data_IF_595177427813
#
_entry.id   IF_595177427813
#
_cell.length_a   1.000
_cell.length_b   1.000
_cell.length_c   1.000
_cell.angle_alpha   90.00
_cell.angle_beta   90.00
_cell.angle_gamma   90.00
#
_symmetry.space_group_name_H-M   'P 1'
#
loop_
_entity.id
_entity.type
_entity.pdbx_description
1 polymer ?
#
# COMPACT_ATOMS: atom_id res chain seq x y z
N UNK A 1 -9.57 18.86 64.92
CA UNK A 1 -8.12 18.99 64.33
C UNK A 1 -8.24 17.14 63.72
N UNK A 2 -8.11 17.26 62.64
CA UNK A 2 -7.88 17.31 61.32
C UNK A 2 -7.53 16.60 60.21
N UNK A 3 -7.74 16.76 59.07
CA UNK A 3 -7.35 16.48 58.01
C UNK A 3 -7.34 15.11 57.33
N UNK A 4 -8.22 14.36 56.56
CA UNK A 4 -8.18 14.39 55.10
C UNK A 4 -6.97 13.36 54.76
N UNK A 5 -6.80 12.39 54.02
CA UNK A 5 -7.48 12.58 52.50
C UNK A 5 -7.28 10.86 51.54
N UNK A 6 -8.51 11.23 50.95
CA UNK A 6 -8.34 10.25 49.75
C UNK A 6 -7.23 10.20 48.70
N UNK A 7 -6.66 9.33 48.26
CA UNK A 7 -6.12 9.40 47.23
C UNK A 7 -6.06 7.64 46.39
N UNK A 8 -7.47 7.91 45.21
CA UNK A 8 -6.80 7.04 44.23
C UNK A 8 -5.88 7.36 43.48
N UNK A 9 -4.88 6.11 42.51
CA UNK A 9 -4.31 6.73 41.27
C UNK A 9 -4.04 5.65 40.89
N UNK A 10 -5.01 4.76 40.06
CA UNK A 10 -4.82 3.66 38.86
C UNK A 10 -3.54 5.32 38.20
N UNK A 11 -2.35 4.64 37.61
CA UNK A 11 -1.44 4.90 36.45
C UNK A 11 -0.17 4.14 36.70
N UNK A 12 -0.45 3.24 35.11
CA UNK A 12 0.68 3.22 34.56
C UNK A 12 0.31 2.15 33.03
N UNK A 13 -0.29 3.02 32.54
CA UNK A 13 -0.66 2.73 31.41
C UNK A 13 0.09 3.49 30.52
N UNK A 14 1.83 3.38 30.68
CA UNK A 14 2.52 3.32 29.36
C UNK A 14 2.79 2.69 28.04
N UNK A 15 1.87 3.11 27.57
CA UNK A 15 1.51 2.49 26.01
C UNK A 15 2.62 3.95 25.37
N UNK A 16 3.78 3.76 25.49
CA UNK A 16 5.44 4.11 24.53
C UNK A 16 4.30 4.91 23.21
N UNK A 17 4.89 5.88 23.03
CA UNK A 17 4.64 6.90 21.90
C UNK A 17 5.67 6.38 20.90
N UNK A 18 5.25 5.73 19.87
CA UNK A 18 6.47 5.51 19.23
C UNK A 18 6.14 7.14 18.19
N UNK A 19 7.02 8.05 18.52
CA UNK A 19 6.84 9.41 17.45
C UNK A 19 7.22 8.59 15.96
N UNK A 20 6.52 8.35 15.22
CA UNK A 20 6.86 8.50 14.03
C UNK A 20 8.27 9.73 13.28
N UNK A 21 8.73 8.65 13.28
CA UNK A 21 10.15 9.11 12.78
C UNK A 21 10.08 9.56 11.24
N UNK A 22 10.04 10.98 10.77
CA UNK A 22 10.19 11.22 9.40
C UNK A 22 11.61 10.86 8.74
N UNK A 23 12.05 9.88 7.94
CA UNK A 23 13.29 10.52 7.18
C UNK A 23 13.11 11.44 5.92
N UNK A 24 14.54 11.76 5.87
CA UNK A 24 14.85 12.54 4.49
C UNK A 24 14.86 11.65 3.44
N UNK A 25 14.77 10.73 2.95
CA UNK A 25 14.83 9.64 2.04
C UNK A 25 13.67 8.66 2.06
N UNK A 26 13.08 7.98 1.42
CA UNK A 26 12.62 6.91 1.13
C UNK A 26 13.41 5.66 1.29
N UNK A 27 12.90 4.74 2.03
CA UNK A 27 13.53 3.51 2.53
C UNK A 27 13.83 2.41 0.78
N UNK A 28 14.92 2.02 0.46
CA UNK A 28 15.13 1.68 -0.94
C UNK A 28 13.84 0.40 -0.97
N UNK A 29 14.18 -0.40 0.24
CA UNK A 29 13.13 -1.73 0.36
C UNK A 29 11.63 -1.14 0.33
N UNK A 30 11.37 -0.10 0.98
CA UNK A 30 9.79 0.50 0.46
C UNK A 30 9.27 0.97 -0.54
N UNK A 31 9.94 1.72 -1.07
CA UNK A 31 9.92 2.23 -2.53
C UNK A 31 10.01 1.25 -3.27
N UNK A 32 10.92 0.45 -3.32
CA UNK A 32 11.30 -0.61 -4.57
C UNK A 32 10.18 -1.55 -4.78
N UNK A 33 9.63 -1.78 -3.44
CA UNK A 33 8.59 -3.31 -3.31
C UNK A 33 6.97 -2.71 -3.96
N UNK A 34 6.85 -1.12 -3.83
CA UNK A 34 5.59 -0.65 -4.12
C UNK A 34 5.50 -0.31 -5.76
N UNK A 35 6.60 0.74 -5.71
CA UNK A 35 6.67 1.39 -7.03
C UNK A 35 7.43 0.58 -8.62
N UNK A 36 7.67 -0.71 -7.94
CA UNK A 36 8.90 -1.37 -8.95
C UNK A 36 8.82 -3.02 -9.21
N UNK A 37 8.47 -3.59 -7.80
CA UNK A 37 8.47 -5.14 -7.96
C UNK A 37 7.09 -5.45 -7.56
N UNK A 38 5.72 -4.64 -6.85
CA UNK A 38 4.42 -5.10 -7.28
C UNK A 38 4.04 -4.40 -8.06
N UNK A 39 4.18 -3.61 -8.92
CA UNK A 39 3.17 -3.25 -10.31
C UNK A 39 4.02 -3.53 -11.46
N UNK A 40 5.49 -4.12 -11.88
CA UNK A 40 5.38 -5.05 -12.54
C UNK A 40 5.02 -6.38 -12.94
N UNK A 41 5.38 -7.47 -11.89
CA UNK A 41 4.58 -8.25 -11.58
C UNK A 41 2.45 -8.06 -12.14
N UNK A 42 2.10 -7.55 -11.38
CA UNK A 42 0.95 -7.17 -11.28
C UNK A 42 0.23 -6.90 -13.17
N UNK A 43 1.65 -5.84 -14.07
CA UNK A 43 1.00 -5.92 -15.28
C UNK A 43 1.44 -7.13 -16.16
N UNK A 44 2.59 -8.03 -15.73
CA UNK A 44 3.18 -8.82 -16.50
C UNK A 44 2.23 -9.72 -16.59
N UNK A 45 1.71 -10.37 -15.51
CA UNK A 45 0.48 -11.24 -15.44
C UNK A 45 -0.63 -10.54 -14.53
N UNK A 46 -1.92 -10.11 -14.98
CA UNK A 46 -2.93 -9.58 -13.90
C UNK A 46 -3.54 -10.75 -13.21
N UNK A 47 -3.95 -11.73 -13.66
CA UNK A 47 -4.49 -12.78 -13.68
C UNK A 47 -3.86 -13.60 -12.67
N UNK A 48 -2.70 -14.36 -12.81
CA UNK A 48 -1.69 -14.89 -11.94
C UNK A 48 -1.42 -14.00 -10.72
N UNK A 49 -1.16 -12.66 -11.20
CA UNK A 49 -0.98 -12.06 -9.47
C UNK A 49 -2.57 -11.72 -8.87
N UNK A 50 -3.59 -11.57 -9.14
CA UNK A 50 -4.78 -11.32 -8.86
C UNK A 50 -5.06 -13.05 -7.80
N UNK A 51 -4.81 -14.04 -8.50
CA UNK A 51 -4.83 -15.17 -7.77
C UNK A 51 -4.14 -15.51 -7.04
N UNK A 52 -3.02 -15.29 -6.98
CA UNK A 52 -1.65 -15.78 -5.73
C UNK A 52 -2.12 -14.55 -4.56
N UNK A 53 -1.72 -13.20 -5.01
CA UNK A 53 -2.07 -12.02 -3.68
C UNK A 53 -3.03 -12.39 -2.71
N UNK A 54 -4.14 -13.29 -3.78
CA UNK A 54 -5.46 -13.49 -3.03
C UNK A 54 -5.57 -14.51 -2.20
N UNK A 55 -4.68 -15.41 -2.38
CA UNK A 55 -4.95 -16.72 -1.74
C UNK A 55 -3.67 -17.06 -0.73
N UNK A 56 -3.74 -18.37 -0.20
CA UNK A 56 -2.91 -18.61 1.05
C UNK A 56 -0.85 -18.48 0.61
N UNK A 57 -1.02 -18.22 -0.10
CA UNK A 57 0.24 -18.22 -0.99
C UNK A 57 0.54 -16.28 -1.11
N UNK A 58 -0.32 -15.82 -0.70
CA UNK A 58 0.30 -14.34 -0.61
C UNK A 58 1.21 -13.51 0.11
N UNK A 59 1.67 -14.31 1.17
CA UNK A 59 2.89 -14.46 1.75
C UNK A 59 4.52 -14.54 1.42
N UNK A 60 4.20 -15.87 0.94
CA UNK A 60 5.35 -16.70 0.45
C UNK A 60 5.55 -16.24 -1.04
N UNK A 61 4.74 -15.24 -1.66
CA UNK A 61 4.78 -14.44 -3.20
C UNK A 61 5.26 -13.18 -2.44
N UNK A 62 4.87 -12.64 -1.69
CA UNK A 62 5.37 -11.40 -1.11
C UNK A 62 6.77 -11.44 -0.50
N UNK A 63 6.97 -12.18 0.27
CA UNK A 63 8.65 -12.35 0.80
C UNK A 63 9.61 -13.28 -0.34
N UNK A 64 9.15 -13.56 -1.43
CA UNK A 64 10.29 -13.99 -2.44
C UNK A 64 10.39 -12.83 -3.52
N UNK A 65 9.28 -11.66 -3.41
CA UNK A 65 9.51 -9.97 -4.26
C UNK A 65 10.55 -9.53 -3.33
N UNK A 66 10.39 -9.40 -1.81
CA UNK A 66 11.02 -8.80 -0.93
C UNK A 66 12.47 -9.03 -0.90
N UNK A 67 12.62 -10.59 -0.95
CA UNK A 67 14.24 -11.01 -1.48
C UNK A 67 14.56 -10.38 -2.41
N UNK A 68 13.89 -10.03 -3.72
CA UNK A 68 14.50 -9.48 -4.90
C UNK A 68 14.83 -7.58 -5.01
N UNK A 69 13.77 -7.54 -3.92
CA UNK A 69 14.44 -6.09 -3.81
C UNK A 69 15.23 -5.66 -2.71
N UNK A 70 15.28 -7.26 -1.54
CA UNK A 70 16.41 -6.65 -1.02
C UNK A 70 18.05 -6.80 -1.55
N UNK A 71 18.04 -7.81 -2.58
CA UNK A 71 19.31 -8.30 -3.68
C UNK A 71 19.44 -6.38 -4.17
N UNK A 72 18.74 -5.99 -4.80
CA UNK A 72 18.52 -4.88 -5.30
C UNK A 72 18.82 -3.88 -4.43
N UNK A 73 18.41 -3.29 -3.64
CA UNK A 73 18.77 -2.68 -2.09
C UNK A 73 20.17 -2.45 -1.35
N UNK A 74 20.74 -3.37 -1.80
CA UNK A 74 21.84 -3.72 -0.89
C UNK A 74 22.96 -3.15 -0.67
N UNK A 75 23.16 -1.94 -1.56
CA UNK A 75 24.26 -1.09 -1.79
C UNK A 75 23.60 0.52 -1.42
N UNK A 76 22.37 0.49 -1.36
CA UNK A 76 21.67 1.94 -0.83
C UNK A 76 21.03 1.36 0.57
N UNK A 77 20.60 0.37 0.68
CA UNK A 77 19.89 -0.04 2.29
C UNK A 77 20.68 -1.82 2.35
N UNK A 78 21.51 -1.70 3.20
CA UNK A 78 21.83 -3.12 3.31
C UNK A 78 20.87 -4.01 4.16
N UNK A 79 20.01 -3.22 4.89
CA UNK A 79 19.22 -4.37 5.84
C UNK A 79 17.56 -3.59 5.15
N UNK A 80 16.89 -4.90 5.39
CA UNK A 80 15.28 -4.10 5.20
C UNK A 80 15.08 -4.07 6.81
N UNK A 81 14.50 -2.94 7.45
CA UNK A 81 13.58 -2.99 8.28
C UNK A 81 12.24 -3.70 8.99
N UNK A 82 11.71 -4.05 7.40
CA UNK A 82 10.45 -4.78 7.91
C UNK A 82 10.17 -6.36 7.07
N UNK A 83 9.86 -7.22 7.53
CA UNK A 83 9.42 -8.52 7.06
C UNK A 83 8.05 -8.23 6.45
N UNK A 84 8.00 -9.97 5.50
CA UNK A 84 6.38 -9.88 4.93
C UNK A 84 5.07 -10.42 5.86
N UNK A 85 5.19 -10.21 7.45
CA UNK A 85 4.41 -10.39 8.16
C UNK A 85 4.03 -8.50 8.87
N UNK A 86 4.68 -7.86 8.33
CA UNK A 86 4.25 -6.57 8.28
C UNK A 86 3.56 -5.89 6.81
N UNK A 87 3.00 -6.95 6.35
CA UNK A 87 2.27 -6.39 5.19
C UNK A 87 0.70 -6.69 5.51
N UNK A 88 -0.53 -6.12 5.31
CA UNK A 88 -1.49 -7.07 5.29
C UNK A 88 -1.95 -6.90 4.15
N UNK A 89 -2.87 -7.66 3.76
CA UNK A 89 -3.61 -7.94 2.30
C UNK A 89 -4.88 -8.33 2.22
N UNK A 90 -5.90 -7.64 1.60
CA UNK A 90 -7.52 -7.27 1.53
C UNK A 90 -7.71 -7.49 0.52
N UNK A 91 -7.86 -9.23 -0.06
CA UNK A 91 -8.47 -9.20 -1.43
C UNK A 91 -10.19 -8.67 -0.69
N UNK A 92 -10.77 -8.69 -2.05
CA UNK A 92 -11.65 -7.24 -1.97
C UNK A 92 -12.48 -7.50 -3.22
N UNK A 93 -13.31 -6.55 -3.38
CA UNK A 93 -14.03 -6.15 -4.61
C UNK A 93 -14.39 -4.36 -4.45
N UNK A 94 -13.62 -3.61 -5.52
CA UNK A 94 -14.24 -2.15 -5.56
C UNK A 94 -15.41 -2.32 -6.88
N UNK A 95 -17.14 -2.06 -6.55
CA UNK A 95 -17.57 -2.11 -7.60
C UNK A 95 -17.91 -3.19 -7.40
N UNK A 96 -17.96 -3.45 -8.94
CA UNK A 96 -17.99 -4.80 -9.77
C UNK A 96 -16.92 -5.43 -9.95
N UNK A 97 -15.77 -4.99 -9.67
CA UNK A 97 -14.36 -5.34 -9.89
C UNK A 97 -13.39 -6.04 -8.67
N UNK A 98 -13.13 -7.07 -9.26
CA UNK A 98 -11.88 -7.68 -7.98
C UNK A 98 -10.54 -6.87 -7.76
N UNK A 99 -10.22 -6.66 -6.32
CA UNK A 99 -9.25 -5.75 -6.08
C UNK A 99 -8.10 -6.94 -5.05
N UNK A 100 -7.11 -6.43 -4.87
CA UNK A 100 -6.31 -6.52 -3.64
C UNK A 100 -5.85 -5.36 -3.03
N UNK A 101 -6.65 -4.96 -1.97
CA UNK A 101 -5.41 -4.14 -1.35
C UNK A 101 -4.22 -4.49 -0.45
N UNK A 102 -3.13 -4.03 -0.74
CA UNK A 102 -2.05 -4.55 0.17
C UNK A 102 -1.81 -3.11 1.33
N UNK A 103 -1.54 -3.31 2.21
CA UNK A 103 -1.08 -2.46 3.68
C UNK A 103 0.51 -2.46 3.52
N UNK A 104 1.35 -1.29 3.12
CA UNK A 104 2.66 -1.36 3.98
C UNK A 104 2.76 -0.87 5.24
N UNK A 105 4.07 -1.25 5.35
CA UNK A 105 4.59 -1.16 6.71
C UNK A 105 4.53 0.37 6.65
N UNK A 106 4.36 1.04 8.02
CA UNK A 106 4.53 2.54 8.08
C UNK A 106 5.22 3.41 7.45
N UNK A 107 4.65 4.21 6.75
CA UNK A 107 5.31 5.27 5.35
C UNK A 107 6.60 6.17 6.64
N UNK A 108 7.68 6.66 6.61
CA UNK A 108 8.66 7.45 7.18
C UNK A 108 8.86 8.45 6.44
N UNK A 109 9.27 8.18 4.77
CA UNK A 109 9.46 9.37 3.87
C UNK A 109 8.31 9.60 2.63
N UNK A 110 8.85 10.37 2.03
CA UNK A 110 8.14 10.53 0.78
C UNK A 110 9.06 9.56 -0.39
N UNK A 111 8.25 9.26 -1.31
CA UNK A 111 6.65 8.79 -1.59
C UNK A 111 6.43 7.75 -0.62
N UNK A 112 7.20 7.08 0.27
CA UNK A 112 6.74 5.60 0.81
C UNK A 112 5.51 5.71 0.75
N UNK A 113 4.33 4.33 -0.18
CA UNK A 113 3.09 4.43 0.37
C UNK A 113 2.67 3.51 1.34
N UNK A 114 1.62 3.98 1.74
CA UNK A 114 0.42 3.32 2.81
C UNK A 114 -0.38 2.39 2.44
N UNK A 115 -0.71 2.06 1.18
CA UNK A 115 -1.63 1.12 0.58
C UNK A 115 -1.30 1.41 -1.60
N UNK A 116 -1.20 -0.20 -1.46
CA UNK A 116 -1.26 -0.08 -3.15
C UNK A 116 -2.59 -1.01 -3.39
N UNK A 117 -3.21 -0.68 -4.70
CA UNK A 117 -4.85 -1.50 -4.66
C UNK A 117 -4.24 -2.06 -6.32
N UNK A 118 -4.22 -3.59 -6.22
CA UNK A 118 -4.77 -3.75 -7.58
C UNK A 118 -6.21 -3.97 -8.14
N UNK A 119 -6.16 -3.21 -9.44
CA UNK A 119 -7.96 -3.95 -9.81
C UNK A 119 -8.05 -3.97 -10.83
N UNK A 120 -8.73 -5.31 -11.23
CA UNK A 120 -8.63 -6.21 -12.35
C UNK A 120 -9.82 -5.69 -13.14
N UNK A 121 -9.50 -5.41 -14.27
CA UNK A 121 -11.09 -4.14 -14.49
C UNK A 121 -11.65 -5.53 -15.69
N UNK A 122 -12.07 -6.73 -14.90
CA UNK A 122 -12.68 -7.46 -15.44
C UNK A 122 -13.80 -8.04 -14.77
N UNK A 123 -15.53 -7.91 -15.17
CA UNK A 123 -16.34 -8.33 -14.38
C UNK A 123 -16.23 -9.55 -14.80
N UNK A 124 -17.57 -10.26 -13.72
CA UNK A 124 -17.79 -11.78 -13.69
C UNK A 124 -18.82 -12.21 -14.94
N UNK A 125 -19.57 -11.27 -15.80
CA UNK A 125 -19.67 -11.59 -17.58
C UNK A 125 -19.30 -10.82 -18.27
N UNK A 126 -17.83 -10.88 -18.09
CA UNK A 126 -17.07 -10.75 -19.40
C UNK A 126 -16.46 -12.29 -19.77
N UNK A 127 -16.72 -12.84 -21.00
CA UNK A 127 -16.37 -13.65 -21.19
C UNK A 127 -14.90 -13.58 -21.71
N UNK A 128 -13.99 -14.12 -20.66
CA UNK A 128 -12.37 -13.58 -20.12
C UNK A 128 -11.72 -14.25 -21.91
N UNK A 129 -11.47 -13.67 -22.92
CA UNK A 129 -10.81 -13.97 -23.69
C UNK A 129 -9.97 -15.01 -23.13
N UNK A 130 -9.22 -16.14 -23.94
CA UNK A 130 -8.39 -17.20 -23.65
C UNK A 130 -7.05 -16.86 -24.02
N UNK A 131 -6.57 -15.71 -24.57
CA UNK A 131 -5.66 -15.23 -24.84
C UNK A 131 -5.52 -13.99 -23.41
N UNK A 132 -4.36 -13.96 -22.63
CA UNK A 132 -4.01 -13.41 -21.63
C UNK A 132 -4.26 -11.87 -21.89
N UNK A 133 -3.82 -11.45 -22.99
CA UNK A 133 -3.39 -10.13 -23.62
C UNK A 133 -4.73 -8.83 -23.52
N UNK A 134 -5.63 -9.12 -23.15
CA UNK A 134 -6.82 -8.24 -23.36
C UNK A 134 -7.15 -7.51 -21.69
N UNK A 135 -6.38 -8.39 -20.75
CA UNK A 135 -6.87 -8.46 -18.77
C UNK A 135 -6.49 -6.92 -18.77
N UNK A 136 -6.83 -6.41 -18.35
CA UNK A 136 -6.66 -4.39 -17.73
C UNK A 136 -6.53 -4.92 -16.66
N UNK A 137 -5.60 -4.44 -15.84
CA UNK A 137 -5.29 -3.87 -14.33
C UNK A 137 -4.79 -2.66 -14.07
N UNK A 138 -5.30 -1.74 -13.24
CA UNK A 138 -5.32 -0.33 -12.70
C UNK A 138 -4.03 -0.45 -11.55
N UNK A 139 -3.24 0.16 -11.15
CA UNK A 139 -2.45 0.05 -10.00
C UNK A 139 -2.07 1.61 -9.36
N UNK A 140 -2.94 1.59 -8.58
CA UNK A 140 -3.27 2.75 -7.57
C UNK A 140 -2.52 2.84 -6.08
N UNK A 141 -1.48 3.72 -6.31
CA UNK A 141 -1.37 3.69 -4.48
C UNK A 141 -1.38 4.96 -3.61
N UNK A 142 -1.85 4.99 -2.60
CA UNK A 142 -1.70 5.94 -1.43
C UNK A 142 -0.40 6.06 -1.13
N UNK A 143 0.32 6.60 -1.31
CA UNK A 143 1.41 7.74 -1.21
C UNK A 143 1.61 8.95 0.10
N UNK A 144 2.68 8.61 0.73
CA UNK A 144 3.21 9.59 2.04
C UNK A 144 3.77 10.95 1.10
N UNK A 145 2.78 11.85 1.66
CA UNK A 145 3.19 13.29 0.95
C UNK A 145 3.11 14.07 2.36
N UNK A 146 3.58 15.78 1.83
CA UNK A 146 4.21 16.95 2.57
C UNK A 146 3.03 17.76 1.87
N UNK A 147 2.33 18.47 2.80
CA UNK A 147 2.32 20.35 2.02
C UNK A 147 2.77 20.77 2.21
N UNK A 148 2.72 22.57 1.74
CA UNK A 148 3.97 23.37 1.72
C UNK A 148 4.34 24.06 2.63
N UNK A 149 3.62 23.75 3.61
CA UNK A 149 3.91 24.20 5.31
C UNK A 149 4.89 22.77 5.44
N UNK A 150 5.30 22.02 5.10
CA UNK A 150 5.50 20.36 6.06
C UNK A 150 4.82 19.66 6.67
N UNK A 151 3.72 19.89 6.82
CA UNK A 151 2.30 19.18 7.08
C UNK A 151 2.21 17.68 6.48
N UNK A 152 2.00 16.58 7.31
CA UNK A 152 1.86 15.25 6.64
C UNK A 152 0.53 15.51 5.95
N UNK A 153 0.59 14.78 4.79
CA UNK A 153 -0.04 14.52 3.77
C UNK A 153 -0.85 13.17 2.94
N UNK A 154 -1.38 12.82 2.58
CA UNK A 154 -1.53 11.65 1.36
C UNK A 154 -1.35 12.41 -0.16
N UNK A 155 -1.04 11.56 -1.12
CA UNK A 155 -1.02 11.54 -2.26
C UNK A 155 -2.02 10.15 -3.06
N UNK A 156 -2.51 10.88 -3.85
CA UNK A 156 -3.22 9.57 -4.58
C UNK A 156 -2.43 9.36 -5.73
N UNK A 157 -1.92 8.54 -6.53
CA UNK A 157 -1.03 7.83 -7.41
C UNK A 157 -1.42 6.53 -8.09
N UNK A 158 -1.17 6.46 -9.62
CA UNK A 158 -1.20 5.35 -10.17
C UNK A 158 -0.22 5.13 -11.27
N UNK A 159 0.16 4.39 -11.30
CA UNK A 159 1.02 3.29 -12.31
C UNK A 159 0.48 2.93 -13.00
N UNK A 160 1.35 2.94 -14.28
CA UNK A 160 0.54 2.39 -15.49
C UNK A 160 1.39 0.98 -16.19
N UNK A 161 1.10 0.51 -16.99
CA UNK A 161 1.32 -0.64 -17.66
C UNK A 161 3.00 -0.10 -18.49
N UNK A 162 3.04 0.57 -19.00
CA UNK A 162 4.25 1.62 -19.51
C UNK A 162 5.06 2.56 -18.31
N UNK A 163 4.87 1.97 -17.31
CA UNK A 163 5.51 2.38 -16.15
C UNK A 163 5.29 3.79 -15.78
N UNK A 164 4.41 4.70 -16.34
CA UNK A 164 3.81 5.80 -16.72
C UNK A 164 3.50 6.39 -15.04
N UNK A 165 3.98 6.90 -14.23
CA UNK A 165 3.47 7.49 -12.63
C UNK A 165 2.81 8.90 -12.69
N UNK A 166 1.55 8.92 -12.38
CA UNK A 166 0.64 9.78 -12.39
C UNK A 166 0.01 10.03 -10.85
N UNK A 167 0.26 11.38 -10.62
CA UNK A 167 -0.21 12.35 -9.46
C UNK A 167 -1.13 12.98 -9.81
N UNK A 168 -3.08 12.54 -9.09
CA UNK A 168 -3.71 12.94 -9.03
C UNK A 168 -4.12 13.53 -7.57
N UNK A 169 -3.18 14.35 -7.01
CA UNK A 169 -3.24 15.24 -5.99
C UNK A 169 -3.64 14.96 -4.33
N UNK A 170 -3.57 15.68 -3.67
CA UNK A 170 -4.38 15.24 -2.14
C UNK A 170 -5.33 13.65 -2.18
N UNK A 171 -4.17 12.86 -1.62
CA UNK A 171 -5.02 11.79 -1.43
C UNK A 171 -5.94 12.03 -0.08
N UNK A 172 -7.16 10.37 0.02
CA UNK A 172 -7.53 10.79 1.46
C UNK A 172 -7.18 10.30 2.73
N UNK A 173 -7.64 10.36 3.73
CA UNK A 173 -6.94 9.82 5.28
C UNK A 173 -6.14 8.49 4.69
N UNK A 174 -5.04 7.91 5.32
CA UNK A 174 -4.51 6.81 5.49
C UNK A 174 -5.20 5.89 6.55
N UNK A 175 -6.54 5.35 5.56
CA UNK A 175 -7.47 4.50 5.94
C UNK A 175 -8.18 3.05 4.99
N UNK A 176 -8.12 2.18 5.30
CA UNK A 176 -8.32 1.32 4.47
C UNK A 176 -9.55 1.11 3.51
N UNK A 177 -10.56 1.52 4.33
CA UNK A 177 -12.04 2.32 3.96
C UNK A 177 -12.19 3.43 2.99
N UNK A 178 -11.62 4.36 3.39
CA UNK A 178 -11.52 5.64 2.86
C UNK A 178 -10.53 5.41 1.75
N UNK A 179 -9.33 4.57 1.70
CA UNK A 179 -8.64 3.93 0.23
C UNK A 179 -9.33 3.47 -0.80
N UNK A 180 -10.01 2.56 -0.14
CA UNK A 180 -10.94 1.71 -0.94
C UNK A 180 -12.14 2.77 -1.90
N UNK A 181 -12.56 3.75 -1.30
CA UNK A 181 -13.36 4.53 -1.52
C UNK A 181 -12.78 5.87 -2.05
N UNK A 182 -11.90 6.07 -2.12
CA UNK A 182 -10.87 6.91 -3.39
C UNK A 182 -10.79 6.19 -4.64
N UNK A 183 -10.19 5.17 -4.55
CA UNK A 183 -9.90 4.15 -5.09
C UNK A 183 -11.12 3.75 -6.30
N UNK A 184 -12.44 3.57 -5.63
CA UNK A 184 -13.81 3.73 -6.33
C UNK A 184 -14.06 4.46 -7.52
N UNK A 185 -14.21 5.88 -6.53
CA UNK A 185 -14.37 7.20 -6.96
C UNK A 185 -13.25 7.59 -8.20
N UNK A 186 -12.22 6.94 -8.43
CA UNK A 186 -11.35 7.61 -9.32
C UNK A 186 -11.20 6.64 -10.77
N UNK A 187 -12.05 5.24 -10.37
CA UNK A 187 -12.38 4.41 -10.91
C UNK A 187 -13.48 5.18 -12.16
N UNK A 188 -14.81 5.44 -11.63
CA UNK A 188 -15.77 6.21 -11.89
C UNK A 188 -15.62 7.67 -12.85
N UNK A 189 -14.79 8.31 -12.65
CA UNK A 189 -14.18 9.14 -13.34
C UNK A 189 -13.58 9.45 -14.73
N UNK A 190 -13.26 7.77 -14.78
CA UNK A 190 -12.15 7.32 -16.39
C UNK A 190 -12.88 6.39 -17.38
N UNK A 191 -14.32 6.42 -17.10
CA UNK A 191 -15.08 5.48 -17.71
C UNK A 191 -16.07 6.31 -18.75
#
# INVERSE_FOLDING_TARGET
MGISESSSNDDDTTRSNQTEVNLPNARCHHYNMVHYALPVVAFEDPLFFMRVIASQQSKKFLSNLLDMVSRACKDTEPVCEFTVDDFAVYPTRIGSYPCAIIEMPPPRAVPEAFFAAAVLLATPDDNLPSDHGDIKLRYITLEKGVTPDDGPCTVLCEWTSDRTHRNYGDGPEAKLDVFATAVKDLLERQV
#
